data_IF_712199492857
#
_entry.id   IF_712199492857
#
_cell.length_a   1.000
_cell.length_b   1.000
_cell.length_c   1.000
_cell.angle_alpha   90.00
_cell.angle_beta   90.00
_cell.angle_gamma   90.00
#
_symmetry.space_group_name_H-M   'P 1'
#
loop_
_entity.id
_entity.type
_entity.pdbx_description
1 polymer ?
#
# COMPACT_ATOMS: atom_id res chain seq x y z
N UNK A 1 11.57 4.54 -5.94
CA UNK A 1 10.45 4.27 -5.05
C UNK A 1 10.12 2.85 -5.66
N UNK A 2 10.15 1.80 -4.97
CA UNK A 2 9.36 0.23 -5.80
C UNK A 2 8.18 -0.05 -5.80
N UNK A 3 7.59 0.82 -4.60
CA UNK A 3 6.21 0.74 -4.27
C UNK A 3 4.98 1.18 -5.28
N UNK A 4 5.51 2.51 -5.66
CA UNK A 4 4.36 2.92 -6.98
C UNK A 4 4.32 1.78 -8.44
N UNK A 5 5.89 0.97 -8.26
CA UNK A 5 5.61 0.01 -9.90
C UNK A 5 4.41 -0.56 -9.42
N UNK A 6 3.94 -0.84 -8.63
CA UNK A 6 2.75 -1.96 -8.70
C UNK A 6 1.48 -0.82 -8.40
N UNK A 7 1.87 -0.09 -6.78
CA UNK A 7 0.55 0.58 -6.60
C UNK A 7 0.17 1.99 -7.30
N UNK A 8 1.22 2.49 -7.91
CA UNK A 8 0.97 3.82 -8.72
C UNK A 8 1.44 4.94 -7.72
N UNK A 9 1.85 5.58 -7.95
CA UNK A 9 2.15 7.20 -6.76
C UNK A 9 1.04 7.70 -6.64
N UNK A 10 -0.55 7.42 -7.29
CA UNK A 10 -1.40 8.03 -6.67
C UNK A 10 -2.52 6.86 -5.54
N UNK A 11 -1.61 5.61 -5.43
CA UNK A 11 -1.97 4.42 -4.88
C UNK A 11 -3.26 3.76 -5.51
N UNK A 12 -3.60 4.44 -6.89
CA UNK A 12 -4.43 3.45 -7.45
C UNK A 12 -4.84 1.98 -7.79
N UNK A 13 -3.11 1.88 -7.90
CA UNK A 13 -2.85 0.37 -8.38
C UNK A 13 -3.04 -0.07 -9.79
N UNK A 14 -3.47 1.28 -10.61
CA UNK A 14 -3.76 1.45 -12.19
C UNK A 14 -2.27 0.99 -12.80
N UNK A 15 -1.44 -0.15 -12.82
CA UNK A 15 -0.06 0.17 -13.33
C UNK A 15 -0.57 -1.15 -13.89
N UNK A 16 0.57 -0.96 -14.79
CA UNK A 16 0.36 -2.64 -15.54
C UNK A 16 0.41 -3.92 -14.81
N UNK A 17 1.52 -4.01 -13.82
CA UNK A 17 2.15 -4.73 -12.52
C UNK A 17 1.33 -4.65 -11.80
N UNK A 18 0.59 -3.89 -11.47
CA UNK A 18 -0.54 -3.60 -10.24
C UNK A 18 -1.90 -4.48 -10.92
N UNK A 19 -2.32 -4.26 -11.71
CA UNK A 19 -3.10 -5.10 -12.50
C UNK A 19 -3.15 -6.55 -12.44
N UNK A 20 -2.03 -6.76 -13.28
CA UNK A 20 -1.61 -8.38 -13.09
C UNK A 20 -1.38 -8.88 -11.77
N UNK A 21 -1.17 -8.33 -10.83
CA UNK A 21 -1.00 -8.80 -9.49
C UNK A 21 -2.12 -9.22 -8.74
N UNK A 22 -3.28 -8.18 -9.43
CA UNK A 22 -4.75 -7.84 -8.31
C UNK A 22 -4.29 -6.78 -6.94
N UNK A 23 -3.40 -6.06 -7.37
CA UNK A 23 -3.00 -4.83 -6.21
C UNK A 23 -4.37 -3.98 -5.98
N UNK A 24 -4.60 -4.01 -4.65
CA UNK A 24 -5.76 -2.91 -4.42
C UNK A 24 -5.61 -1.61 -4.87
N UNK A 25 -6.76 -0.83 -4.62
CA UNK A 25 -6.53 1.06 -4.79
C UNK A 25 -6.21 1.08 -3.33
N UNK A 26 -5.67 1.72 -2.98
CA UNK A 26 -4.64 1.74 -1.57
C UNK A 26 -6.22 2.79 -0.57
N UNK A 27 -6.50 3.77 -1.66
CA UNK A 27 -7.56 4.76 -1.71
C UNK A 27 -8.52 4.53 -1.25
N UNK A 28 -9.22 3.11 -1.38
CA UNK A 28 -10.16 2.75 -1.14
C UNK A 28 -11.02 3.09 0.65
N UNK A 29 -12.07 3.03 1.18
CA UNK A 29 -12.32 2.60 2.39
C UNK A 29 -12.39 1.43 2.61
N UNK A 30 -12.04 0.59 1.77
CA UNK A 30 -11.81 -0.95 3.13
C UNK A 30 -10.46 -0.80 2.70
N UNK A 31 -9.14 -0.70 2.41
CA UNK A 31 -8.04 -0.32 3.00
C UNK A 31 -7.83 0.83 3.81
N UNK A 32 -8.33 2.28 3.70
CA UNK A 32 -8.38 2.91 4.20
C UNK A 32 -9.10 2.61 6.20
N UNK A 33 -9.92 1.29 6.43
CA UNK A 33 -10.12 1.05 7.46
C UNK A 33 -9.45 0.22 8.23
N UNK A 34 -8.24 -0.48 7.25
CA UNK A 34 -7.73 -1.39 8.16
C UNK A 34 -6.39 -0.75 9.22
N UNK A 35 -6.14 -1.52 10.63
CA UNK A 35 -5.50 -1.13 11.59
C UNK A 35 -4.29 -0.76 10.62
N UNK A 36 -2.99 0.23 11.02
CA UNK A 36 -1.27 -0.21 10.76
C UNK A 36 -1.05 -1.31 10.32
N UNK A 37 -1.29 -2.44 11.93
CA UNK A 37 -0.48 -3.42 11.72
C UNK A 37 -0.79 -4.18 10.52
N UNK A 38 -2.15 -4.23 10.25
CA UNK A 38 -2.51 -4.59 9.04
C UNK A 38 -2.13 -4.66 7.95
N UNK A 39 -1.96 -3.04 7.47
CA UNK A 39 -0.83 -2.93 6.33
C UNK A 39 0.30 -3.23 6.31
N UNK A 40 0.94 -3.09 7.66
CA UNK A 40 2.36 -3.34 8.02
C UNK A 40 2.31 -4.75 7.58
N UNK A 41 1.69 -5.60 8.14
CA UNK A 41 1.61 -7.53 8.00
C UNK A 41 2.18 -7.54 6.36
N UNK A 42 1.58 -6.83 4.90
CA UNK A 42 1.87 -7.22 3.77
C UNK A 42 2.92 -6.82 3.10
N UNK A 43 3.68 -5.96 4.08
CA UNK A 43 4.90 -4.70 3.28
C UNK A 43 6.05 -5.83 3.69
N UNK A 44 5.83 -6.48 4.96
CA UNK A 44 6.65 -7.23 5.81
C UNK A 44 6.88 -8.83 4.90
N UNK A 45 5.72 -9.19 4.93
CA UNK A 45 5.73 -11.32 4.67
C UNK A 45 5.48 -11.17 3.65
N UNK A 46 5.01 -10.19 2.64
CA UNK A 46 4.01 -10.33 1.63
C UNK A 46 2.54 -10.55 1.41
N UNK A 47 2.07 -10.42 0.27
CA UNK A 47 0.64 -10.82 0.41
C UNK A 47 -0.09 -11.02 -0.99
N UNK A 48 -0.55 -11.84 -1.51
CA UNK A 48 -1.59 -12.03 -2.44
C UNK A 48 -0.83 -11.42 -4.12
N UNK A 49 0.59 -11.60 -4.07
CA UNK A 49 1.06 -11.58 -5.20
C UNK A 49 2.07 -10.12 -5.25
N UNK A 50 2.12 -9.52 -3.61
CA UNK A 50 3.26 -8.80 -3.22
C UNK A 50 4.64 -10.03 -2.70
N UNK A 51 5.93 -9.59 -3.64
CA UNK A 51 6.81 -10.11 -2.64
C UNK A 51 7.19 -9.42 -1.10
N UNK A 52 7.95 -9.83 0.00
CA UNK A 52 7.84 -9.30 1.39
C UNK A 52 9.23 -8.49 0.96
N UNK A 53 9.42 -7.29 1.47
CA UNK A 53 9.86 -6.11 1.45
C UNK A 53 11.11 -5.82 2.14
N UNK A 54 10.48 -6.62 3.49
CA UNK A 54 10.79 -6.24 4.93
C UNK A 54 12.78 -6.01 5.49
N UNK A 55 13.56 -7.08 4.55
CA UNK A 55 14.82 -7.19 4.38
C UNK A 55 15.58 -5.52 3.94
N UNK A 56 14.42 -4.36 3.92
CA UNK A 56 14.84 -3.29 3.25
C UNK A 56 14.28 -2.11 3.86
N UNK A 57 13.53 -2.27 4.90
CA UNK A 57 12.91 -1.32 5.87
C UNK A 57 13.17 -1.38 7.25
N UNK A 58 13.42 -0.08 7.89
CA UNK A 58 13.21 0.22 9.27
C UNK A 58 12.13 0.26 9.88
N UNK A 59 11.73 -0.19 11.32
CA UNK A 59 10.48 0.34 11.94
C UNK A 59 9.65 1.73 11.60
N UNK A 60 10.56 2.72 11.41
CA UNK A 60 9.89 4.22 11.02
C UNK A 60 9.87 4.41 9.53
N UNK A 61 10.65 3.82 8.61
CA UNK A 61 10.45 3.56 7.41
C UNK A 61 8.67 2.86 7.25
N UNK A 62 8.25 2.15 7.64
CA UNK A 62 7.26 0.68 8.00
C UNK A 62 6.19 2.10 8.13
N UNK A 63 6.44 2.68 9.88
CA UNK A 63 5.54 3.97 9.39
C UNK A 63 4.94 5.34 8.39
N UNK A 64 6.14 6.01 8.01
CA UNK A 64 6.20 6.39 7.09
C UNK A 64 5.35 6.01 5.72
N UNK A 65 5.52 4.79 5.51
CA UNK A 65 4.85 4.05 4.24
C UNK A 65 3.29 4.26 4.53
N UNK A 66 2.90 3.49 5.96
CA UNK A 66 1.85 3.68 6.11
C UNK A 66 0.77 5.43 6.70
N UNK A 67 1.60 6.36 7.07
CA UNK A 67 0.96 7.40 6.98
C UNK A 67 0.91 8.13 5.34
N UNK A 68 1.91 7.62 4.70
CA UNK A 68 1.72 8.51 3.29
C UNK A 68 0.41 7.34 2.72
N UNK A 69 0.01 6.17 3.17
CA UNK A 69 -0.95 5.10 2.43
C UNK A 69 -2.23 6.21 2.83
N UNK A 70 -2.41 6.37 4.34
CA UNK A 70 -3.32 7.11 5.03
C UNK A 70 -3.60 8.52 4.02
N UNK A 71 -2.87 9.02 4.06
CA UNK A 71 -2.63 10.44 3.01
C UNK A 71 -3.46 10.49 1.72
N UNK A 72 -3.10 9.04 1.12
CA UNK A 72 -4.37 8.98 -0.23
C UNK A 72 -5.66 8.83 -0.25
N UNK A 73 -6.17 8.69 0.93
CA UNK A 73 -7.67 8.28 1.16
C UNK A 73 -8.34 9.37 0.52
N UNK A 74 -9.22 8.69 -0.39
CA UNK A 74 -10.11 9.50 -0.98
C UNK A 74 -10.96 10.40 -0.18
N UNK A 75 -10.88 11.78 -0.42
CA UNK A 75 -11.45 12.59 0.27
C UNK A 75 -13.32 12.37 -0.07
N UNK A 76 -13.72 12.17 1.16
CA UNK A 76 -15.14 11.98 0.93
C UNK A 76 -15.98 13.22 0.54
N UNK A 77 -16.47 13.38 -0.36
CA UNK A 77 -17.36 14.43 -1.20
C UNK A 77 -18.26 14.82 -0.05
N UNK A 78 -18.41 16.01 0.70
CA UNK A 78 -19.03 16.65 1.44
C UNK A 78 -20.67 16.69 0.81
#
# INVERSE_FOLDING_TARGET
MKCALCHGEDGKSDTPAGRQKGAPDLRTEEIQKLKDDELIRPIEKGHAGMAPIQSRLSNESKQLIVTYIRSLALKKAK
#
